data_IF_541315689381
#
_entry.id   IF_541315689381
#
_cell.length_a   1.000
_cell.length_b   1.000
_cell.length_c   1.000
_cell.angle_alpha   90.00
_cell.angle_beta   90.00
_cell.angle_gamma   90.00
#
_symmetry.space_group_name_H-M   'P 1'
#
loop_
_entity.id
_entity.type
_entity.pdbx_description
1 polymer ?
#
# COMPACT_ATOMS: atom_id res chain seq x y z
N UNK A 1 31.22 -11.21 29.22
CA UNK A 1 30.12 -11.95 28.65
C UNK A 1 28.56 -11.88 28.81
N UNK A 2 28.35 -11.70 30.22
CA UNK A 2 26.81 -11.29 31.01
C UNK A 2 26.21 -10.31 30.31
N UNK A 3 26.79 -9.42 29.96
CA UNK A 3 26.30 -7.72 29.39
C UNK A 3 26.03 -7.60 27.95
N UNK A 4 26.76 -8.20 27.42
CA UNK A 4 26.89 -8.15 26.21
C UNK A 4 25.27 -9.19 25.98
N UNK A 5 24.89 -10.36 26.54
CA UNK A 5 24.18 -10.89 26.44
C UNK A 5 22.41 -10.11 26.65
N UNK A 6 22.86 -9.61 28.08
CA UNK A 6 21.64 -8.72 28.54
C UNK A 6 21.07 -7.69 27.25
N UNK A 7 22.06 -6.57 26.54
CA UNK A 7 22.00 -5.69 25.82
C UNK A 7 21.29 -6.63 24.49
N UNK A 8 22.20 -7.99 23.83
CA UNK A 8 21.23 -8.32 23.08
C UNK A 8 19.75 -8.53 23.20
N UNK A 9 19.65 -9.50 24.14
CA UNK A 9 18.21 -9.43 24.57
C UNK A 9 17.71 -8.26 24.45
N UNK A 10 17.91 -7.15 25.20
CA UNK A 10 17.20 -6.13 25.07
C UNK A 10 17.17 -5.30 23.70
N UNK A 11 18.12 -5.16 22.64
CA UNK A 11 17.51 -5.09 21.50
C UNK A 11 16.60 -5.70 20.54
N UNK A 12 16.98 -7.03 21.12
CA UNK A 12 15.63 -8.15 20.16
C UNK A 12 14.31 -7.83 20.52
N UNK A 13 14.05 -7.03 21.77
CA UNK A 13 13.03 -7.11 22.83
C UNK A 13 12.37 -5.78 21.96
N UNK A 14 13.11 -4.48 22.42
CA UNK A 14 12.95 -3.23 21.48
C UNK A 14 12.31 -3.24 19.90
N UNK A 15 13.38 -4.41 18.74
CA UNK A 15 12.81 -4.85 18.00
C UNK A 15 11.32 -5.12 17.71
N UNK A 16 11.17 -6.19 18.54
CA UNK A 16 9.79 -6.81 18.32
C UNK A 16 9.04 -6.00 18.83
N UNK A 17 8.79 -4.77 19.76
CA UNK A 17 8.07 -4.22 20.00
C UNK A 17 7.75 -2.99 19.45
N UNK A 18 8.88 -2.47 18.50
CA UNK A 18 9.06 -1.81 17.49
C UNK A 18 8.11 -1.81 16.26
N UNK A 19 7.41 -3.05 15.78
CA UNK A 19 6.15 -3.58 15.21
C UNK A 19 4.96 -2.04 15.21
N UNK A 20 5.60 -0.94 15.31
CA UNK A 20 4.68 0.47 14.79
C UNK A 20 4.66 0.00 13.00
N UNK A 21 3.57 -0.76 12.60
CA UNK A 21 3.52 -0.20 11.70
C UNK A 21 3.64 1.05 11.05
N UNK A 22 5.09 1.57 9.84
CA UNK A 22 5.31 2.72 9.76
C UNK A 22 3.99 3.00 8.85
N UNK A 23 2.61 1.94 8.74
CA UNK A 23 1.48 2.78 8.02
C UNK A 23 0.97 3.57 9.37
N UNK A 24 1.01 4.11 10.56
CA UNK A 24 0.75 4.98 11.31
C UNK A 24 0.79 6.47 10.66
N UNK A 25 1.59 6.32 9.13
CA UNK A 25 1.99 7.61 8.77
C UNK A 25 0.88 7.52 7.65
N UNK A 26 0.10 8.37 7.49
CA UNK A 26 -0.42 9.04 6.10
C UNK A 26 -1.99 7.97 5.61
N UNK A 27 -3.16 8.53 6.66
CA UNK A 27 -4.32 8.16 5.91
C UNK A 27 -4.72 6.52 6.41
N UNK A 28 -3.85 5.66 6.63
CA UNK A 28 -4.36 3.90 6.29
C UNK A 28 -5.22 3.26 6.92
N UNK A 29 -5.91 4.05 8.34
CA UNK A 29 -7.01 3.78 9.27
C UNK A 29 -8.46 4.80 8.90
N UNK A 30 -9.27 4.39 8.44
CA UNK A 30 -10.64 4.76 8.34
C UNK A 30 -11.63 4.65 9.89
N UNK A 31 -11.23 3.84 10.71
CA UNK A 31 -12.30 3.73 11.98
C UNK A 31 -11.06 3.15 13.10
N UNK A 32 -11.43 3.72 14.53
CA UNK A 32 -10.63 3.02 15.90
C UNK A 32 -11.78 3.07 16.65
N UNK A 33 -11.66 2.15 17.33
CA UNK A 33 -12.40 2.24 18.68
C UNK A 33 -11.77 3.51 19.88
N UNK A 34 -12.89 3.91 20.18
CA UNK A 34 -12.33 5.16 21.37
C UNK A 34 -13.62 5.21 22.41
N UNK A 35 -13.21 5.77 23.50
CA UNK A 35 -14.16 5.62 24.79
C UNK A 35 -15.10 6.75 24.82
N UNK A 36 -16.15 6.98 24.52
CA UNK A 36 -16.64 8.47 25.37
C UNK A 36 -17.57 8.06 26.50
N UNK A 37 -18.11 9.47 27.58
CA UNK A 37 -19.30 9.01 27.76
C UNK A 37 -20.50 8.30 27.85
N UNK A 38 -20.99 7.71 26.23
CA UNK A 38 -21.60 6.91 26.37
C UNK A 38 -21.07 5.55 26.08
N UNK A 39 -19.79 5.40 26.05
CA UNK A 39 -19.13 4.06 26.38
C UNK A 39 -18.19 3.69 25.16
N UNK A 40 -17.68 2.41 24.81
CA UNK A 40 -17.16 1.97 23.58
C UNK A 40 -17.42 2.79 22.00
N UNK A 41 -17.11 3.40 21.57
CA UNK A 41 -17.67 3.97 20.41
C UNK A 41 -16.77 3.85 19.39
N UNK A 42 -17.57 4.17 17.99
CA UNK A 42 -16.18 4.04 16.80
C UNK A 42 -15.54 5.82 16.40
N UNK A 43 -14.36 6.00 16.16
CA UNK A 43 -14.00 6.90 15.73
C UNK A 43 -14.23 6.60 14.37
N UNK A 44 -14.23 8.01 13.31
CA UNK A 44 -14.07 7.76 11.71
C UNK A 44 -13.21 8.79 11.37
N UNK A 45 -12.05 8.36 10.77
CA UNK A 45 -11.12 9.66 9.92
C UNK A 45 -11.05 9.23 8.21
N UNK A 46 -10.42 10.31 7.24
CA UNK A 46 -9.79 10.32 5.95
C UNK A 46 -9.10 8.98 5.90
N UNK A 47 -9.56 8.19 4.79
CA UNK A 47 -8.58 6.94 5.03
C UNK A 47 -8.23 7.53 3.48
N UNK A 48 -6.80 6.56 2.57
CA UNK A 48 -6.72 6.61 1.37
C UNK A 48 -6.35 4.93 1.31
N UNK A 49 -6.67 4.25 -0.31
CA UNK A 49 -6.43 2.86 -0.30
C UNK A 49 -4.80 3.17 -0.48
N UNK A 50 -4.35 1.81 -0.80
CA UNK A 50 -2.93 1.05 -1.12
C UNK A 50 -2.63 2.16 -2.82
N UNK A 51 -1.65 2.70 -2.78
CA UNK A 51 -1.13 2.94 -4.04
C UNK A 51 -0.87 1.63 -4.96
N UNK A 52 -1.50 1.36 -5.96
CA UNK A 52 -1.46 0.25 -6.93
C UNK A 52 -1.19 0.74 -8.07
N UNK A 53 -0.55 0.13 -9.03
CA UNK A 53 -0.41 0.49 -10.73
C UNK A 53 -2.19 -0.08 -11.11
N UNK A 54 -2.38 1.21 -11.48
CA UNK A 54 -3.76 1.36 -12.31
C UNK A 54 -3.82 0.42 -13.35
N UNK A 55 -2.60 0.33 -14.44
CA UNK A 55 -2.80 -0.20 -15.79
C UNK A 55 -3.36 -1.74 -15.52
N UNK A 56 -3.03 -2.29 -14.80
CA UNK A 56 -3.35 -3.92 -14.72
C UNK A 56 -5.60 -3.47 -14.24
N UNK A 57 -5.81 -2.51 -14.11
CA UNK A 57 -7.44 -2.13 -14.03
C UNK A 57 -7.90 -1.96 -15.07
N UNK A 58 -7.47 -1.41 -15.99
CA UNK A 58 -8.11 -0.70 -17.23
C UNK A 58 -8.49 -1.12 -18.05
N UNK A 59 -9.52 -0.59 -18.71
CA UNK A 59 -9.94 -1.30 -20.05
C UNK A 59 -9.77 -0.23 -20.83
N UNK A 60 -8.71 -0.87 -22.48
CA UNK A 60 -8.56 -0.23 -23.72
C UNK A 60 -9.44 -0.27 -24.69
N UNK A 61 -9.87 0.79 -24.95
CA UNK A 61 -10.43 1.06 -26.55
C UNK A 61 -10.01 1.89 -27.58
N UNK A 62 -9.80 1.56 -28.75
CA UNK A 62 -9.11 1.94 -29.84
C UNK A 62 -9.91 2.93 -30.68
N UNK A 63 -9.63 4.11 -31.05
CA UNK A 63 -10.44 4.90 -32.13
C UNK A 63 -9.67 5.16 -33.66
N UNK A 64 -9.77 4.71 -34.65
CA UNK A 64 -11.09 3.68 -35.04
C UNK A 64 -10.20 2.06 -34.58
N UNK A 65 -11.03 1.20 -34.11
CA UNK A 65 -11.00 0.07 -33.93
C UNK A 65 -10.06 -1.04 -34.83
N UNK A 66 -9.80 -0.88 -35.81
CA UNK A 66 -9.12 -1.14 -36.94
C UNK A 66 -7.15 -0.66 -36.86
N UNK A 67 -7.06 0.35 -36.23
CA UNK A 67 -6.12 1.05 -36.35
C UNK A 67 -4.66 -0.04 -35.85
N UNK A 68 -5.00 -1.30 -35.13
CA UNK A 68 -3.84 -2.14 -35.19
C UNK A 68 -2.86 -2.26 -36.32
N UNK A 69 -1.93 -2.25 -36.24
CA UNK A 69 -1.18 -2.73 -37.91
C UNK A 69 -1.07 -4.74 -37.28
N UNK A 70 -1.25 -5.09 -38.98
CA UNK A 70 -0.60 -6.26 -38.81
C UNK A 70 -1.59 -7.32 -40.14
N UNK A 71 -3.04 -6.59 -39.91
CA UNK A 71 -3.78 -6.89 -41.34
C UNK A 71 -4.47 -5.80 -42.33
N UNK A 72 -3.61 -5.83 -43.10
CA UNK A 72 -2.35 -6.61 -44.28
C UNK A 72 -1.11 -6.23 -43.35
N UNK A 73 -0.28 -7.29 -43.66
CA UNK A 73 1.22 -6.98 -42.90
C UNK A 73 1.80 -5.99 -43.57
N UNK A 74 2.36 -5.04 -42.84
CA UNK A 74 3.45 -3.40 -43.33
C UNK A 74 4.33 -3.37 -42.92
N UNK A 75 5.06 -3.03 -43.86
CA UNK A 75 6.64 -2.66 -43.74
C UNK A 75 6.74 -1.29 -42.41
N UNK A 76 7.93 -1.56 -41.96
CA UNK A 76 8.13 -0.46 -40.84
C UNK A 76 9.36 0.09 -40.71
N UNK A 77 10.06 1.24 -40.64
CA UNK A 77 11.37 1.38 -40.39
C UNK A 77 11.74 2.01 -39.06
N UNK A 78 12.57 0.98 -38.22
CA UNK A 78 13.66 1.10 -37.21
C UNK A 78 14.39 2.37 -36.76
N UNK A 79 14.23 2.72 -35.83
CA UNK A 79 14.65 4.03 -35.30
C UNK A 79 15.93 3.97 -34.82
#
# INVERSE_FOLDING_TARGET
MRFHFALTLWTSVCQAVQHYPAAWGHYDLCKFQIYTEEGLTWDYMACQPEAADMTQYLKVTLDPPNITCGDPPETYCAL
#
